data_IF_658966684739
#
_entry.id   IF_658966684739
#
_cell.length_a   1.000
_cell.length_b   1.000
_cell.length_c   1.000
_cell.angle_alpha   90.00
_cell.angle_beta   90.00
_cell.angle_gamma   90.00
#
_symmetry.space_group_name_H-M   'P 1'
#
loop_
_entity.id
_entity.type
_entity.pdbx_description
1 polymer ?
#
# COMPACT_ATOMS: atom_id res chain seq x y z
N UNK A 1 27.25 13.89 19.20
CA UNK A 1 27.52 13.47 17.14
C UNK A 1 27.16 11.73 17.50
N UNK A 2 27.20 10.52 17.85
CA UNK A 2 26.46 9.65 17.49
C UNK A 2 25.20 9.28 18.28
N UNK A 3 24.47 10.21 19.39
CA UNK A 3 23.86 9.71 19.68
C UNK A 3 21.93 10.79 18.75
N UNK A 4 23.12 11.73 18.50
CA UNK A 4 22.19 12.66 17.50
C UNK A 4 21.45 11.82 16.44
N UNK A 5 23.14 10.94 15.42
CA UNK A 5 22.28 10.42 14.12
C UNK A 5 21.64 8.99 14.55
N UNK A 6 21.82 8.88 15.70
CA UNK A 6 20.62 7.12 16.27
C UNK A 6 19.41 8.01 16.33
N UNK A 7 19.26 9.27 17.22
CA UNK A 7 17.84 9.56 17.43
C UNK A 7 17.69 10.44 16.08
N UNK A 8 18.02 10.89 15.13
CA UNK A 8 17.57 11.43 13.99
C UNK A 8 16.91 9.92 13.31
N UNK A 9 17.55 9.25 12.92
CA UNK A 9 17.39 7.61 12.48
C UNK A 9 16.12 7.17 13.02
N UNK A 10 16.06 7.04 14.16
CA UNK A 10 14.89 6.64 15.21
C UNK A 10 12.99 7.53 14.54
N UNK A 11 13.50 8.73 14.68
CA UNK A 11 12.36 9.28 14.41
C UNK A 11 11.99 9.65 13.05
N UNK A 12 13.00 9.56 11.71
CA UNK A 12 12.58 8.78 10.20
C UNK A 12 11.75 7.54 10.40
N UNK A 13 12.10 6.79 11.33
CA UNK A 13 11.98 5.41 10.98
C UNK A 13 10.05 5.51 11.88
N UNK A 14 10.24 6.28 12.78
CA UNK A 14 8.80 6.45 13.51
C UNK A 14 8.29 7.12 12.18
N UNK A 15 8.20 8.40 11.74
CA UNK A 15 7.66 8.82 10.89
C UNK A 15 7.36 8.22 9.79
N UNK A 16 7.98 6.81 9.41
CA UNK A 16 7.66 6.69 8.00
C UNK A 16 6.24 5.33 8.40
N UNK A 17 6.38 4.91 9.90
CA UNK A 17 6.12 3.99 10.57
C UNK A 17 4.26 4.31 10.78
N UNK A 18 4.23 5.47 11.37
CA UNK A 18 2.82 6.18 11.77
C UNK A 18 2.25 7.03 10.49
N UNK A 19 2.85 7.22 9.42
CA UNK A 19 2.25 7.54 8.35
C UNK A 19 1.63 6.22 7.30
N UNK A 20 2.06 5.42 8.00
CA UNK A 20 1.61 4.36 7.13
C UNK A 20 0.34 3.29 7.96
N UNK A 21 0.11 4.08 9.23
CA UNK A 21 -0.92 3.61 10.30
C UNK A 21 -2.50 4.31 10.27
N UNK A 22 -2.12 5.55 9.61
CA UNK A 22 -3.26 6.06 9.36
C UNK A 22 -3.98 5.28 8.48
N UNK A 23 -5.47 5.84 8.10
CA UNK A 23 -6.29 4.99 7.43
C UNK A 23 -5.82 6.37 6.53
N UNK A 24 -6.10 5.73 5.08
CA UNK A 24 -5.70 7.00 3.97
C UNK A 24 -7.50 6.81 3.41
N UNK A 25 -7.33 8.11 3.72
CA UNK A 25 -8.65 8.32 3.12
C UNK A 25 -8.14 8.87 1.21
N UNK A 26 -9.03 8.31 0.69
CA UNK A 26 -9.38 8.88 -0.78
C UNK A 26 -10.49 9.93 -1.27
N UNK A 27 -10.07 10.30 -2.08
CA UNK A 27 -11.00 11.45 -2.71
C UNK A 27 -11.60 11.25 -3.60
N UNK A 28 -12.65 11.79 -4.31
CA UNK A 28 -13.35 11.10 -5.75
C UNK A 28 -12.39 12.12 -6.61
N UNK A 29 -11.65 11.35 -7.90
CA UNK A 29 -11.03 12.14 -8.70
C UNK A 29 -9.59 11.31 -8.67
N UNK A 30 -9.10 10.91 -7.19
CA UNK A 30 -8.08 10.41 -7.24
C UNK A 30 -8.01 8.57 -7.88
N UNK A 31 -6.42 8.72 -8.33
CA UNK A 31 -6.18 6.87 -8.88
C UNK A 31 -5.71 6.00 -7.74
N UNK A 32 -6.71 5.02 -8.10
CA UNK A 32 -6.03 4.07 -6.56
C UNK A 32 -5.63 2.84 -7.47
N UNK A 33 -4.75 1.62 -6.53
CA UNK A 33 -4.36 0.56 -7.10
C UNK A 33 -4.75 -0.87 -6.11
N UNK A 34 -5.34 -1.12 -7.34
CA UNK A 34 -6.34 -2.45 -5.87
C UNK A 34 -5.93 -3.34 -5.59
N UNK A 35 -5.25 -3.96 -4.39
CA UNK A 35 -4.19 -4.64 -4.31
C UNK A 35 -5.72 -6.29 -4.26
N UNK A 36 -4.46 -7.46 -4.97
CA UNK A 36 -5.04 -8.57 -5.49
C UNK A 36 -4.15 -9.42 -4.40
N UNK A 37 -5.28 -10.39 -3.94
CA UNK A 37 -5.37 -11.26 -2.74
C UNK A 37 -4.93 -12.66 -3.44
N UNK A 38 -4.15 -13.67 -3.45
CA UNK A 38 -4.22 -15.15 -4.14
C UNK A 38 -4.98 -15.76 -3.68
N UNK A 39 -6.08 -15.38 -2.97
CA UNK A 39 -7.32 -16.68 -2.23
C UNK A 39 -8.65 -16.06 -2.04
N UNK A 40 -8.84 -15.64 -3.16
CA UNK A 40 -10.38 -15.46 -3.57
C UNK A 40 -10.88 -15.92 -4.21
N UNK A 41 -11.17 -17.52 -4.06
CA UNK A 41 -12.22 -18.48 -4.48
C UNK A 41 -13.44 -18.19 -4.54
N UNK A 42 -14.32 -17.64 -5.77
CA UNK A 42 -15.39 -18.99 -6.33
C UNK A 42 -14.94 -18.31 -8.19
N UNK A 43 -14.68 -19.49 -8.58
CA UNK A 43 -14.58 -19.22 -10.87
C UNK A 43 -13.23 -19.33 -11.02
N UNK A 44 -11.99 -18.59 -10.16
CA UNK A 44 -11.06 -18.31 -11.50
C UNK A 44 -9.39 -18.68 -10.54
N UNK A 45 -8.67 -19.56 -11.02
CA UNK A 45 -7.29 -19.62 -10.56
C UNK A 45 -6.83 -18.03 -11.12
N UNK A 46 -5.87 -17.20 -11.09
CA UNK A 46 -4.86 -16.26 -11.42
C UNK A 46 -3.68 -17.38 -11.70
N UNK A 47 -3.43 -18.02 -12.86
CA UNK A 47 -2.65 -19.29 -13.22
C UNK A 47 -1.12 -17.92 -12.39
N UNK A 48 -0.66 -19.03 -11.50
CA UNK A 48 0.47 -18.31 -11.24
C UNK A 48 1.69 -18.03 -11.86
N UNK A 49 1.76 -17.28 -12.49
CA UNK A 49 2.94 -16.21 -13.09
C UNK A 49 3.64 -16.18 -11.89
N UNK A 50 4.92 -16.56 -11.28
CA UNK A 50 5.67 -16.78 -10.24
C UNK A 50 5.81 -14.90 -9.96
N UNK A 51 5.18 -14.28 -10.75
CA UNK A 51 5.13 -13.05 -10.05
C UNK A 51 3.97 -12.28 -10.55
N UNK A 52 3.40 -12.80 -9.87
CA UNK A 52 1.96 -12.13 -10.03
C UNK A 52 2.16 -10.36 -9.27
N UNK A 53 1.32 -9.88 -10.45
CA UNK A 53 1.06 -8.37 -10.05
C UNK A 53 0.10 -8.31 -8.46
N UNK A 54 0.61 -7.68 -7.65
CA UNK A 54 -0.12 -7.58 -6.29
C UNK A 54 -1.47 -6.07 -6.18
N UNK A 55 -0.90 -5.84 -7.32
CA UNK A 55 -1.83 -4.95 -7.49
C UNK A 55 -2.71 -4.52 -9.40
N UNK A 56 -3.73 -4.46 -9.04
CA UNK A 56 -4.36 -4.16 -10.71
C UNK A 56 -4.61 -2.50 -10.85
N UNK A 57 -4.34 -2.37 -12.16
CA UNK A 57 -4.07 -1.26 -12.61
C UNK A 57 -4.96 0.56 -11.80
N UNK A 58 -4.45 1.59 -12.30
CA UNK A 58 -4.71 2.87 -11.93
C UNK A 58 -6.46 2.77 -12.27
N UNK A 59 -6.96 2.76 -10.94
CA UNK A 59 -9.06 3.29 -10.69
C UNK A 59 -9.49 4.56 -10.76
N UNK A 60 -10.32 5.33 -11.00
CA UNK A 60 -10.56 6.72 -10.51
C UNK A 60 -11.36 6.53 -9.68
N UNK A 61 -11.70 6.67 -8.37
CA UNK A 61 -12.54 6.48 -7.58
C UNK A 61 -13.97 7.81 -8.22
N UNK A 62 -14.80 6.85 -8.06
CA UNK A 62 -15.89 8.24 -8.87
C UNK A 62 -16.71 8.56 -7.28
N UNK A 63 -16.80 7.81 -6.35
CA UNK A 63 -17.52 8.13 -5.13
C UNK A 63 -17.02 7.78 -4.05
N UNK A 64 -16.97 8.38 -3.24
CA UNK A 64 -16.84 7.79 -1.34
C UNK A 64 -17.90 6.83 -0.74
#
# INVERSE_FOLDING_TARGET
MIQEKMRTSQIRQKSYHDKKRKDIEFQEGDHVFLRVNSTTRIGRSLKSRKLTMRFIGPYQILKR
#
